data_IF_756835810879
#
_entry.id   IF_756835810879
#
_cell.length_a   1.000
_cell.length_b   1.000
_cell.length_c   1.000
_cell.angle_alpha   90.00
_cell.angle_beta   90.00
_cell.angle_gamma   90.00
#
_symmetry.space_group_name_H-M   'P 1'
#
loop_
_entity.id
_entity.type
_entity.pdbx_description
1 polymer ?
#
# COMPACT_ATOMS: atom_id res chain seq x y z
N UNK A 1 18.87 -3.07 -3.09
CA UNK A 1 18.67 -4.18 -3.28
C UNK A 1 19.64 -5.61 -3.48
N UNK A 2 21.18 -4.66 -3.49
CA UNK A 2 21.91 -5.85 -3.51
C UNK A 2 21.95 -7.02 -2.70
N UNK A 3 21.73 -6.62 -0.96
CA UNK A 3 21.74 -7.43 -0.43
C UNK A 3 20.07 -8.37 0.35
N UNK A 4 19.50 -8.12 -0.74
CA UNK A 4 18.37 -9.15 -1.34
C UNK A 4 18.76 -10.19 -1.95
N UNK A 5 19.64 -10.23 -3.05
CA UNK A 5 19.89 -11.10 -4.41
C UNK A 5 20.95 -11.99 -3.66
N UNK A 6 21.81 -11.95 -2.37
CA UNK A 6 22.71 -12.73 -1.77
C UNK A 6 21.68 -13.48 -0.68
N UNK A 7 20.65 -13.19 -0.38
CA UNK A 7 19.75 -14.32 1.15
C UNK A 7 19.19 -15.22 -0.28
N UNK A 8 18.83 -14.81 -1.59
CA UNK A 8 18.01 -15.67 -2.43
C UNK A 8 19.34 -16.91 -3.21
N UNK A 9 19.90 -16.24 -3.11
CA UNK A 9 21.13 -17.40 -3.58
C UNK A 9 21.76 -18.39 -2.33
N UNK A 10 21.75 -17.92 -1.20
CA UNK A 10 22.31 -18.54 -0.04
C UNK A 10 20.85 -19.84 0.34
N UNK A 11 20.31 -19.39 0.02
CA UNK A 11 18.74 -20.38 0.63
C UNK A 11 18.48 -21.70 -0.36
N UNK A 12 19.27 -21.90 -1.72
CA UNK A 12 19.31 -22.28 -2.56
C UNK A 12 20.69 -24.08 -2.12
N UNK A 13 21.37 -23.61 -1.50
CA UNK A 13 22.74 -24.03 -1.38
C UNK A 13 23.20 -24.91 -0.12
N UNK A 14 22.48 -25.29 0.40
CA UNK A 14 22.91 -25.63 1.77
C UNK A 14 21.61 -26.48 2.60
N UNK A 15 21.74 -27.15 2.22
CA UNK A 15 21.19 -28.83 2.96
C UNK A 15 21.59 -28.83 4.53
N UNK A 16 21.18 -28.74 5.53
CA UNK A 16 21.45 -29.04 7.06
C UNK A 16 19.86 -29.04 7.86
N UNK A 17 20.12 -30.51 8.43
CA UNK A 17 18.93 -31.42 8.84
C UNK A 17 18.30 -29.87 10.40
N UNK A 18 17.08 -29.73 10.63
CA UNK A 18 16.15 -28.59 11.56
C UNK A 18 16.00 -29.73 12.43
N UNK A 19 16.64 -31.29 12.80
CA UNK A 19 16.09 -31.92 13.92
C UNK A 19 16.49 -31.67 15.21
N UNK A 20 18.23 -31.27 15.28
CA UNK A 20 19.04 -31.32 16.65
C UNK A 20 18.62 -30.05 17.80
N UNK A 21 18.39 -29.11 16.55
CA UNK A 21 18.25 -27.58 17.51
C UNK A 21 16.89 -28.03 17.95
N UNK A 22 15.52 -28.42 17.58
CA UNK A 22 13.97 -28.39 18.80
C UNK A 22 14.35 -29.30 20.00
N UNK A 23 15.13 -30.50 19.90
CA UNK A 23 15.00 -31.05 20.93
C UNK A 23 16.15 -30.33 22.24
N UNK A 24 17.05 -29.37 21.84
CA UNK A 24 17.32 -28.34 23.00
C UNK A 24 16.87 -27.32 23.32
N UNK A 25 16.05 -26.91 22.88
CA UNK A 25 15.15 -25.77 22.73
C UNK A 25 13.40 -26.50 23.83
N UNK A 26 13.29 -27.54 23.39
CA UNK A 26 11.96 -28.18 24.53
C UNK A 26 12.85 -28.83 25.25
N UNK A 27 13.62 -28.88 26.17
CA UNK A 27 14.53 -29.73 27.37
C UNK A 27 14.40 -28.64 28.23
N UNK A 28 14.83 -27.25 27.71
CA UNK A 28 15.19 -26.21 28.07
C UNK A 28 13.85 -25.36 28.50
N UNK A 29 12.63 -25.21 27.52
CA UNK A 29 11.41 -24.80 28.05
C UNK A 29 10.54 -25.23 29.44
N UNK A 30 11.20 -27.50 28.98
CA UNK A 30 10.22 -27.31 30.35
C UNK A 30 10.93 -26.93 31.52
N UNK A 31 12.35 -27.00 31.31
CA UNK A 31 13.21 -26.81 32.61
C UNK A 31 12.92 -25.48 33.82
N UNK A 32 12.87 -24.63 33.00
CA UNK A 32 12.18 -23.09 33.38
C UNK A 32 10.60 -22.85 34.06
N UNK A 33 9.67 -23.90 33.39
CA UNK A 33 8.15 -23.79 33.86
C UNK A 33 8.31 -24.92 35.53
N UNK A 34 9.39 -25.77 35.23
CA UNK A 34 9.30 -26.25 36.76
C UNK A 34 9.87 -25.23 38.33
N UNK A 35 10.66 -24.22 37.70
CA UNK A 35 11.27 -23.20 38.58
C UNK A 35 10.00 -22.30 39.09
N UNK A 36 9.30 -21.65 38.00
CA UNK A 36 8.08 -20.76 38.44
C UNK A 36 7.08 -20.94 38.75
N UNK A 37 6.34 -22.65 38.57
CA UNK A 37 5.77 -23.43 39.45
C UNK A 37 5.67 -23.70 41.17
N UNK A 38 7.22 -23.55 41.62
CA UNK A 38 7.70 -23.27 43.01
C UNK A 38 7.71 -21.86 43.55
N UNK A 39 6.94 -21.26 43.30
CA UNK A 39 6.65 -19.92 43.89
C UNK A 39 5.54 -19.31 44.00
N UNK A 40 4.51 -20.04 43.57
CA UNK A 40 3.15 -19.35 43.97
C UNK A 40 2.70 -20.48 44.47
N UNK A 41 2.83 -20.69 46.20
CA UNK A 41 1.96 -21.76 47.16
C UNK A 41 2.78 -20.75 48.36
N UNK A 42 2.08 -19.74 49.20
CA UNK A 42 1.70 -19.80 50.52
C UNK A 42 1.21 -18.09 50.69
N UNK A 43 0.49 -18.36 51.81
CA UNK A 43 -1.46 -17.66 52.09
C UNK A 43 -0.58 -16.11 52.92
N UNK A 44 -1.74 -15.11 52.39
CA UNK A 44 -2.27 -14.70 53.57
C UNK A 44 -1.67 -13.74 54.84
N UNK A 45 -0.96 -12.60 54.54
CA UNK A 45 -1.91 -11.31 55.57
C UNK A 45 -1.20 -10.42 55.61
N UNK A 46 -2.01 -9.37 56.43
CA UNK A 46 -1.84 -7.73 56.41
C UNK A 46 -0.85 -7.36 57.07
N UNK A 47 -0.05 -6.34 56.90
CA UNK A 47 0.72 -5.45 58.03
C UNK A 47 1.87 -4.84 57.58
N UNK A 48 2.20 -3.52 57.53
CA UNK A 48 2.84 -2.43 57.18
C UNK A 48 4.67 -2.44 57.78
N UNK A 49 5.67 -2.21 57.08
CA UNK A 49 6.99 -1.54 57.45
C UNK A 49 8.17 -3.05 57.51
N UNK A 50 9.37 -2.43 57.57
CA UNK A 50 10.22 -1.83 56.25
C UNK A 50 11.18 -3.02 55.46
N UNK A 51 11.83 -1.95 54.34
CA UNK A 51 12.80 -3.11 53.84
C UNK A 51 14.22 -2.93 54.85
N UNK A 52 14.84 -3.90 54.86
CA UNK A 52 16.00 -4.36 55.23
C UNK A 52 17.00 -5.19 54.29
N UNK A 53 18.52 -5.17 53.66
CA UNK A 53 19.28 -5.28 53.13
C UNK A 53 19.69 -7.05 53.38
N UNK A 54 19.55 -8.04 52.63
CA UNK A 54 20.17 -9.33 52.68
C UNK A 54 20.23 -9.86 51.15
N UNK A 55 20.18 -9.33 49.56
CA UNK A 55 19.57 -9.80 48.60
C UNK A 55 21.17 -10.13 47.76
N UNK A 56 22.28 -9.55 48.05
CA UNK A 56 23.36 -8.99 47.34
C UNK A 56 24.45 -10.28 46.96
N UNK A 57 23.94 -11.25 47.48
CA UNK A 57 24.67 -12.92 47.29
C UNK A 57 24.09 -13.47 45.98
N UNK A 58 22.92 -13.76 45.76
CA UNK A 58 22.09 -14.64 45.01
C UNK A 58 22.48 -14.05 43.65
N UNK A 59 22.04 -12.75 43.38
CA UNK A 59 22.29 -11.85 42.23
C UNK A 59 23.69 -12.07 41.87
N UNK A 60 24.65 -12.04 42.54
CA UNK A 60 26.03 -11.72 41.51
C UNK A 60 26.21 -13.41 41.27
N UNK A 61 25.68 -14.48 42.01
CA UNK A 61 26.09 -16.23 41.48
C UNK A 61 25.23 -15.78 40.22
N UNK A 62 24.45 -15.30 39.93
CA UNK A 62 23.75 -16.09 38.85
C UNK A 62 24.26 -14.71 37.68
N UNK A 63 24.53 -13.67 37.94
CA UNK A 63 25.39 -12.93 36.49
C UNK A 63 27.03 -13.58 36.74
N UNK A 64 27.19 -14.02 37.38
CA UNK A 64 28.77 -14.95 36.82
C UNK A 64 28.43 -16.13 36.27
N UNK A 65 27.18 -16.76 36.40
CA UNK A 65 26.33 -18.16 35.48
C UNK A 65 26.61 -17.49 34.01
N UNK A 66 25.93 -16.36 33.75
CA UNK A 66 25.51 -15.77 32.55
C UNK A 66 26.85 -15.23 31.65
N UNK A 67 27.75 -14.78 33.30
CA UNK A 67 29.17 -14.39 32.07
C UNK A 67 30.11 -15.49 31.59
N UNK A 68 29.94 -16.94 32.19
CA UNK A 68 30.64 -17.90 31.83
C UNK A 68 29.63 -18.79 30.77
N UNK A 69 28.43 -18.30 30.60
CA UNK A 69 27.54 -18.84 29.31
C UNK A 69 28.05 -18.23 27.97
N UNK A 70 28.39 -16.72 28.33
CA UNK A 70 28.63 -15.77 27.65
C UNK A 70 29.96 -16.21 26.68
N UNK A 71 30.72 -16.26 27.50
CA UNK A 71 32.06 -16.76 27.20
C UNK A 71 32.14 -18.26 26.48
N UNK A 72 31.57 -19.23 27.02
CA UNK A 72 31.37 -20.34 26.07
C UNK A 72 30.82 -20.20 24.79
N UNK A 73 29.74 -19.31 24.69
CA UNK A 73 28.49 -19.11 23.16
C UNK A 73 30.59 -18.12 22.52
N UNK A 74 30.71 -17.20 22.56
CA UNK A 74 31.79 -16.58 22.09
C UNK A 74 32.58 -17.51 21.54
N UNK A 75 33.53 -18.78 22.31
CA UNK A 75 34.23 -19.81 21.90
C UNK A 75 33.76 -20.88 21.25
N UNK A 76 32.74 -20.88 20.86
CA UNK A 76 31.70 -21.59 20.09
C UNK A 76 31.81 -21.09 18.94
N UNK A 77 31.65 -19.48 18.76
CA UNK A 77 31.58 -18.98 17.48
C UNK A 77 33.02 -18.75 17.08
N UNK A 78 33.86 -18.70 17.58
CA UNK A 78 35.41 -18.49 17.13
C UNK A 78 35.64 -19.79 16.47
N UNK A 79 35.56 -21.26 17.25
CA UNK A 79 35.65 -21.99 17.00
C UNK A 79 35.22 -22.28 15.36
N UNK A 80 33.48 -22.03 15.21
CA UNK A 80 32.83 -22.65 14.12
C UNK A 80 33.31 -20.92 12.52
N UNK A 81 33.90 -20.00 13.37
CA UNK A 81 34.53 -18.94 12.44
C UNK A 81 35.87 -19.72 12.02
N UNK A 82 36.72 -20.41 12.58
CA UNK A 82 37.76 -20.83 12.27
C UNK A 82 38.12 -21.68 11.27
N UNK A 83 36.85 -22.29 11.53
CA UNK A 83 36.54 -23.55 10.23
C UNK A 83 36.02 -23.18 9.07
N UNK A 84 34.94 -21.94 8.93
CA UNK A 84 34.56 -21.20 7.73
C UNK A 84 35.94 -20.36 7.16
N UNK A 85 36.55 -20.17 7.89
CA UNK A 85 37.74 -19.26 6.96
C UNK A 85 38.84 -20.42 6.15
N UNK A 86 38.58 -21.51 7.10
CA UNK A 86 38.95 -22.88 5.85
C UNK A 86 38.57 -23.21 4.57
N UNK A 87 36.94 -22.69 4.59
CA UNK A 87 36.10 -22.70 3.36
C UNK A 87 36.41 -21.92 2.16
N UNK A 88 35.94 -20.93 2.45
CA UNK A 88 36.63 -19.54 1.79
C UNK A 88 37.83 -19.04 1.61
N UNK A 89 38.65 -19.20 1.00
CA UNK A 89 39.52 -18.45 0.75
C UNK A 89 39.34 -17.73 -0.87
N UNK A 90 38.31 -16.66 -1.01
CA UNK A 90 38.63 -15.46 -1.88
C UNK A 90 37.26 -14.78 -1.88
N UNK A 91 38.08 -13.32 -1.61
CA UNK A 91 37.02 -12.11 -1.74
C UNK A 91 36.55 -11.40 -0.18
N UNK A 92 38.09 -11.00 0.69
CA UNK A 92 37.52 -9.78 1.16
C UNK A 92 38.66 -9.12 1.45
N UNK A 93 38.67 -7.91 0.66
CA UNK A 93 39.37 -6.66 0.78
C UNK A 93 38.72 -5.95 0.40
N UNK A 94 38.13 -5.46 1.11
CA UNK A 94 37.93 -3.71 1.46
C UNK A 94 36.95 -3.37 2.22
N UNK A 95 37.10 -3.14 3.37
CA UNK A 95 35.75 -1.60 4.65
C UNK A 95 35.75 -2.14 5.85
N UNK A 96 36.94 -2.01 6.65
CA UNK A 96 37.03 -1.97 7.78
C UNK A 96 37.90 -0.19 7.63
N UNK A 97 37.13 0.97 8.71
CA UNK A 97 38.02 2.06 9.07
C UNK A 97 36.85 2.99 8.50
N UNK A 98 36.21 3.40 9.51
CA UNK A 98 35.99 4.11 10.89
C UNK A 98 34.75 4.43 11.24
N UNK A 99 34.90 4.51 12.69
CA UNK A 99 33.97 5.57 13.59
C UNK A 99 34.35 5.92 13.98
N UNK A 100 33.84 7.34 13.73
CA UNK A 100 34.14 8.58 15.68
C UNK A 100 33.99 10.05 14.72
N UNK A 101 32.85 10.39 15.42
CA UNK A 101 32.64 11.92 15.68
C UNK A 101 33.18 13.50 14.83
N UNK A 102 31.97 14.45 14.76
CA UNK A 102 32.18 15.82 13.83
C UNK A 102 31.82 16.45 12.80
N UNK A 103 30.83 17.15 13.21
CA UNK A 103 30.65 18.17 12.01
C UNK A 103 30.24 18.01 10.40
N UNK A 104 29.10 18.47 10.06
CA UNK A 104 28.56 19.31 8.50
C UNK A 104 29.81 20.28 8.17
N UNK A 105 30.01 19.99 6.88
CA UNK A 105 30.80 20.59 5.63
C UNK A 105 31.76 19.92 5.00
N UNK A 106 31.16 18.41 4.39
CA UNK A 106 32.41 17.54 3.84
C UNK A 106 31.07 17.17 2.39
N UNK A 107 29.91 17.45 2.48
CA UNK A 107 29.08 16.82 1.69
C UNK A 107 28.88 17.08 0.54
N UNK A 108 29.21 18.55 0.70
CA UNK A 108 28.89 19.55 -0.86
C UNK A 108 30.18 19.85 -1.82
N UNK A 109 31.36 19.25 -1.12
CA UNK A 109 32.48 19.33 -2.33
C UNK A 109 32.42 17.82 -2.79
N UNK A 110 32.53 16.87 -2.46
CA UNK A 110 32.42 15.51 -3.22
C UNK A 110 31.23 15.27 -3.91
N UNK A 111 30.48 16.35 -4.23
CA UNK A 111 29.39 15.95 -5.30
C UNK A 111 29.50 16.74 -6.77
N UNK A 112 30.17 17.39 -6.46
CA UNK A 112 31.11 18.45 -7.40
C UNK A 112 31.87 17.84 -8.69
N UNK A 113 32.90 16.68 -7.91
CA UNK A 113 33.72 16.03 -8.34
C UNK A 113 33.64 14.83 -9.45
N UNK A 114 32.33 14.47 -9.07
CA UNK A 114 31.59 13.01 -9.36
C UNK A 114 30.67 13.05 -11.24
N UNK A 115 30.73 14.61 -11.63
CA UNK A 115 29.98 15.30 -12.46
C UNK A 115 30.66 15.57 -13.89
N UNK A 116 31.90 15.13 -13.19
CA UNK A 116 32.84 15.78 -14.61
C UNK A 116 33.97 14.81 -15.54
N UNK A 117 33.23 13.64 -15.16
CA UNK A 117 34.47 11.93 -15.68
C UNK A 117 32.97 11.37 -16.64
N UNK A 118 31.99 12.08 -16.65
CA UNK A 118 30.83 11.05 -17.61
C UNK A 118 30.64 12.00 -18.64
N UNK A 119 31.57 12.74 -19.15
CA UNK A 119 30.84 13.56 -20.49
C UNK A 119 32.20 13.43 -21.82
N UNK A 120 33.31 12.36 -21.70
CA UNK A 120 33.80 11.88 -23.60
C UNK A 120 33.41 10.28 -23.92
N UNK A 121 32.80 10.14 -24.61
CA UNK A 121 32.67 9.78 -25.26
C UNK A 121 31.25 9.41 -26.61
N UNK A 122 31.54 10.81 -27.26
CA UNK A 122 30.65 10.85 -28.75
C UNK A 122 31.16 11.88 -29.26
N UNK A 123 32.60 11.58 -30.13
CA UNK A 123 32.79 12.28 -31.10
C UNK A 123 32.12 11.59 -32.08
N UNK A 124 31.60 12.13 -32.71
CA UNK A 124 30.80 12.18 -34.43
C UNK A 124 31.69 12.93 -34.93
N UNK A 125 31.96 12.61 -36.47
CA UNK A 125 32.90 13.67 -37.37
C UNK A 125 31.89 13.95 -38.17
N UNK A 126 32.07 15.41 -38.01
CA UNK A 126 31.25 16.29 -38.88
C UNK A 126 32.38 16.74 -40.13
N UNK A 127 32.30 16.32 -41.21
CA UNK A 127 32.58 16.55 -42.19
C UNK A 127 31.45 17.57 -43.00
N UNK A 128 31.81 18.63 -43.23
CA UNK A 128 30.73 19.89 -44.40
C UNK A 128 31.04 19.10 -45.51
N UNK A 129 29.39 18.97 -46.17
CA UNK A 129 29.63 18.88 -48.09
C UNK A 129 28.49 19.76 -48.02
N UNK A 130 28.94 21.11 -48.59
CA UNK A 130 28.59 22.30 -49.20
C UNK A 130 28.15 21.52 -50.94
N UNK A 131 26.61 21.99 -51.02
CA UNK A 131 26.19 21.92 -52.46
C UNK A 131 26.81 22.09 -53.47
N UNK A 132 27.14 21.20 -54.57
CA UNK A 132 27.10 21.81 -55.90
C UNK A 132 26.19 21.39 -57.03
N UNK A 133 25.71 21.92 -57.69
CA UNK A 133 24.64 21.42 -58.41
C UNK A 133 25.20 20.62 -59.61
N UNK A 134 24.20 19.98 -59.91
CA UNK A 134 23.89 18.83 -61.27
C UNK A 134 23.82 19.90 -62.72
N UNK A 135 24.33 18.97 -63.78
CA UNK A 135 23.89 19.34 -64.72
C UNK A 135 23.53 17.64 -65.64
N UNK A 136 22.04 18.04 -66.56
CA UNK A 136 21.60 16.81 -66.75
C UNK A 136 22.14 16.77 -68.36
N UNK A 137 21.60 15.52 -68.53
CA UNK A 137 21.31 14.43 -69.89
C UNK A 137 22.75 15.34 -71.08
N UNK A 138 22.93 13.63 -71.23
CA UNK A 138 22.01 12.79 -72.13
C UNK A 138 22.92 11.29 -72.56
N UNK A 139 22.20 10.47 -72.94
CA UNK A 139 22.27 9.08 -73.98
C UNK A 139 23.31 7.98 -74.34
N UNK A 140 22.77 6.88 -74.31
CA UNK A 140 23.27 5.37 -74.86
C UNK A 140 23.56 4.54 -74.53
N UNK A 141 22.52 3.18 -75.05
CA UNK A 141 23.26 2.04 -75.24
C UNK A 141 24.14 0.99 -74.01
N UNK A 142 23.04 0.44 -73.86
CA UNK A 142 23.41 -1.48 -73.89
C UNK A 142 24.50 -2.24 -73.99
N UNK A 143 24.85 -3.02 -72.60
CA UNK A 143 25.28 -4.34 -73.07
C UNK A 143 25.31 -5.02 -71.64
N UNK A 144 25.19 -5.97 -71.26
CA UNK A 144 24.90 -6.93 -70.36
C UNK A 144 26.38 -7.58 -69.45
N UNK A 145 26.07 -7.38 -68.19
CA UNK A 145 27.15 -8.14 -67.12
C UNK A 145 26.59 -8.66 -66.01
N UNK A 146 26.32 -10.01 -66.38
CA UNK A 146 26.29 -11.02 -65.43
C UNK A 146 26.63 -11.21 -64.49
N UNK A 147 26.70 -10.55 -62.76
CA UNK A 147 27.23 -11.25 -61.70
C UNK A 147 26.50 -11.04 -60.45
N UNK A 148 26.36 -12.11 -60.28
CA UNK A 148 26.75 -13.06 -59.36
C UNK A 148 26.06 -12.47 -57.38
N UNK A 149 24.72 -13.14 -57.23
CA UNK A 149 24.76 -13.18 -56.05
C UNK A 149 25.61 -12.63 -55.10
N UNK A 150 24.34 -11.72 -54.35
CA UNK A 150 24.71 -11.52 -52.98
C UNK A 150 23.16 -10.75 -53.06
N UNK A 151 22.14 -11.84 -52.67
CA UNK A 151 20.66 -11.43 -51.79
C UNK A 151 21.60 -11.23 -50.26
N UNK A 152 21.70 -10.42 -49.99
CA UNK A 152 21.79 -10.38 -48.14
C UNK A 152 20.39 -9.99 -48.36
N UNK A 153 19.63 -11.34 -48.00
CA UNK A 153 18.26 -11.96 -47.46
C UNK A 153 18.80 -11.03 -46.23
N UNK A 154 18.97 -10.26 -45.77
CA UNK A 154 18.45 -9.89 -44.55
C UNK A 154 16.76 -10.61 -44.14
N UNK A 155 17.19 -12.09 -43.77
CA UNK A 155 16.72 -12.72 -43.18
C UNK A 155 16.08 -11.75 -41.85
N UNK A 156 15.13 -10.61 -41.53
CA UNK A 156 14.79 -10.45 -40.58
C UNK A 156 13.15 -11.81 -40.52
N UNK A 157 14.42 -12.80 -39.50
CA UNK A 157 13.74 -13.33 -38.56
C UNK A 157 13.20 -12.95 -38.04
N UNK A 158 11.99 -12.58 -37.74
CA UNK A 158 11.00 -12.06 -36.59
C UNK A 158 11.38 -13.07 -35.72
N UNK A 159 12.13 -12.76 -35.24
CA UNK A 159 12.21 -13.15 -33.72
C UNK A 159 11.25 -13.63 -33.10
N UNK A 160 10.56 -14.88 -32.99
CA UNK A 160 9.20 -14.61 -32.29
C UNK A 160 9.13 -14.18 -30.89
N UNK A 161 8.57 -12.74 -30.58
CA UNK A 161 8.50 -12.43 -29.23
C UNK A 161 8.00 -13.25 -28.18
N UNK A 162 8.62 -13.71 -27.56
CA UNK A 162 8.35 -14.75 -26.60
C UNK A 162 7.52 -14.06 -25.38
N UNK A 163 6.65 -14.85 -24.69
CA UNK A 163 5.93 -14.17 -23.95
C UNK A 163 6.55 -13.96 -22.44
N UNK A 164 7.88 -13.98 -22.17
CA UNK A 164 8.10 -13.41 -21.46
C UNK A 164 9.10 -11.61 -21.59
N UNK A 165 9.22 -12.17 -23.09
CA UNK A 165 9.47 -10.80 -23.81
C UNK A 165 8.66 -9.71 -23.64
N UNK A 166 7.55 -10.56 -23.82
CA UNK A 166 6.26 -9.24 -24.00
C UNK A 166 5.77 -8.78 -22.38
N UNK A 167 6.34 -9.98 -21.27
CA UNK A 167 5.70 -9.03 -20.06
C UNK A 167 6.71 -7.88 -19.52
N UNK A 168 7.98 -8.21 -20.18
CA UNK A 168 9.15 -7.02 -20.00
C UNK A 168 8.81 -5.97 -20.24
N UNK A 169 8.21 -5.68 -22.15
CA UNK A 169 7.64 -4.70 -22.73
C UNK A 169 6.59 -4.13 -22.01
N UNK A 170 5.27 -4.42 -21.75
CA UNK A 170 4.60 -3.98 -20.92
C UNK A 170 4.85 -3.74 -19.71
N UNK A 171 5.94 -4.07 -18.94
CA UNK A 171 6.28 -3.42 -17.43
C UNK A 171 6.94 -2.02 -17.95
N UNK A 172 7.67 -2.40 -18.86
CA UNK A 172 8.92 -1.02 -19.20
C UNK A 172 7.74 0.38 -19.49
N UNK A 173 6.33 -0.06 -20.48
CA UNK A 173 5.57 0.70 -20.78
C UNK A 173 4.97 1.42 -19.70
N UNK A 174 4.51 0.84 -18.44
CA UNK A 174 3.93 1.30 -17.03
C UNK A 174 4.72 2.27 -16.52
N UNK A 175 6.28 2.88 -17.05
CA UNK A 175 6.53 3.61 -16.20
C UNK A 175 6.38 4.73 -16.11
N UNK A 176 6.01 5.68 -17.53
CA UNK A 176 5.63 6.71 -17.64
C UNK A 176 4.41 7.31 -15.88
N UNK A 177 3.43 6.26 -15.83
CA UNK A 177 2.19 6.23 -14.84
C UNK A 177 3.28 6.06 -13.77
N UNK A 178 3.82 5.51 -13.47
CA UNK A 178 4.53 4.92 -12.07
C UNK A 178 5.40 6.12 -12.03
N UNK A 179 5.67 6.99 -12.83
CA UNK A 179 6.73 8.26 -12.72
C UNK A 179 5.65 9.40 -12.20
N UNK A 180 4.35 9.76 -12.70
CA UNK A 180 3.45 10.67 -12.70
C UNK A 180 2.95 10.66 -11.34
N UNK A 181 2.55 9.42 -10.61
CA UNK A 181 1.94 9.41 -9.25
C UNK A 181 3.25 9.12 -8.34
N UNK A 182 4.02 8.67 -8.24
CA UNK A 182 5.14 8.59 -7.34
C UNK A 182 4.78 9.85 -6.38
N UNK A 183 5.43 8.90 -4.88
CA UNK A 183 5.12 9.62 -3.91
C UNK A 183 3.99 10.44 -3.31
N UNK A 184 2.43 10.26 -4.54
CA UNK A 184 1.83 11.17 -4.30
C UNK A 184 0.37 9.84 -3.86
N UNK A 185 -0.56 11.17 -2.77
CA UNK A 185 -1.21 10.16 -1.66
C UNK A 185 -2.41 10.17 -2.79
N UNK A 186 -3.10 8.86 -2.46
CA UNK A 186 -4.22 7.85 -3.31
C UNK A 186 -5.30 7.51 -2.30
N UNK A 187 -6.32 8.15 -2.08
CA UNK A 187 -7.32 7.95 -0.85
C UNK A 187 -8.22 6.69 -1.93
N UNK A 188 -8.35 5.77 -1.41
CA UNK A 188 -9.24 4.71 -1.79
C UNK A 188 -10.25 3.93 -0.89
N UNK A 189 -11.82 4.55 -1.18
CA UNK A 189 -12.87 3.81 -0.91
C UNK A 189 -12.95 2.46 -1.04
N UNK A 190 -12.92 1.72 -0.75
CA UNK A 190 -13.54 0.11 -0.97
C UNK A 190 -14.47 -0.16 -0.26
N UNK A 191 -15.68 -0.70 -1.29
CA UNK A 191 -17.04 -0.68 -1.00
C UNK A 191 -17.79 -1.60 -2.20
N UNK A 192 -19.33 -2.23 -1.82
CA UNK A 192 -20.10 -2.69 -2.68
C UNK A 192 -19.76 -4.35 -3.20
N UNK A 193 -19.88 -4.90 -4.78
CA UNK A 193 -19.86 -5.78 -4.70
C UNK A 193 -18.54 -6.51 -4.69
N UNK A 194 -17.41 -5.13 -4.77
CA UNK A 194 -15.95 -5.92 -4.86
C UNK A 194 -15.54 -6.59 -3.08
N UNK A 195 -16.26 -6.57 -2.41
CA UNK A 195 -16.79 -6.96 -0.68
C UNK A 195 -17.05 -8.35 -0.66
N UNK A 196 -18.06 -8.78 -1.83
CA UNK A 196 -18.66 -9.90 -1.57
C UNK A 196 -17.85 -11.32 -2.35
N UNK A 197 -16.76 -10.83 -3.39
CA UNK A 197 -16.35 -11.71 -4.18
C UNK A 197 -14.71 -11.76 -3.21
N UNK A 198 -14.54 -13.04 -2.59
CA UNK A 198 -13.02 -13.27 -2.55
C UNK A 198 -11.57 -13.17 -3.72
N UNK A 199 -11.70 -13.31 -4.63
CA UNK A 199 -11.55 -13.11 -6.08
C UNK A 199 -11.68 -11.73 -6.35
N UNK A 200 -12.08 -11.07 -6.32
CA UNK A 200 -12.43 -9.55 -6.46
C UNK A 200 -11.59 -9.04 -5.43
N UNK A 201 -11.66 -9.31 -4.01
CA UNK A 201 -10.81 -8.63 -3.10
C UNK A 201 -9.59 -8.76 -3.04
N UNK A 202 -9.51 -10.12 -3.46
CA UNK A 202 -7.55 -10.32 -3.61
C UNK A 202 -7.00 -9.69 -4.74
N UNK A 203 -7.92 -9.54 -5.86
CA UNK A 203 -7.42 -8.28 -6.78
C UNK A 203 -6.92 -7.17 -6.50
N UNK A 204 -8.05 -6.45 -5.53
CA UNK A 204 -7.95 -5.07 -4.82
C UNK A 204 -6.98 -4.93 -3.81
N UNK A 205 -6.40 -6.29 -3.16
CA UNK A 205 -5.63 -5.87 -2.05
C UNK A 205 -3.94 -6.07 -2.97
N UNK A 206 -4.07 -6.90 -4.32
CA UNK A 206 -2.70 -7.28 -5.00
C UNK A 206 -2.89 -5.54 -5.85
N UNK A 207 -3.85 -4.96 -6.13
CA UNK A 207 -3.42 -3.70 -6.80
C UNK A 207 -3.08 -2.83 -5.66
N UNK A 208 -3.31 -2.32 -4.24
CA UNK A 208 -2.95 -1.50 -2.89
C UNK A 208 -1.62 -1.92 -3.15
N UNK A 209 -1.01 -3.20 -2.55
CA UNK A 209 0.35 -3.44 -2.42
C UNK A 209 1.08 -3.14 -3.65
N UNK A 210 0.69 -3.58 -4.73
CA UNK A 210 1.10 -2.87 -5.98
C UNK A 210 1.58 -1.61 -6.12
N UNK A 211 0.93 -0.73 -5.67
CA UNK A 211 0.65 0.95 -5.43
C UNK A 211 1.64 1.22 -4.77
N UNK A 212 1.63 0.57 -3.48
CA UNK A 212 3.03 0.64 -2.56
C UNK A 212 3.91 0.98 -2.46
N UNK A 213 3.93 -0.51 -3.45
CA UNK A 213 5.27 -1.26 -3.73
C UNK A 213 6.39 -0.07 -4.54
N UNK A 214 5.50 0.51 -5.69
CA UNK A 214 5.79 1.68 -6.53
C UNK A 214 6.24 2.88 -6.39
N UNK A 215 5.48 2.90 -4.75
CA UNK A 215 6.22 4.46 -4.37
C UNK A 215 4.75 5.27 -4.31
N UNK A 216 4.22 4.75 -4.63
CA UNK A 216 2.34 5.35 -4.62
C UNK A 216 2.02 5.13 -3.41
N UNK A 217 1.02 6.04 -2.49
CA UNK A 217 0.82 5.93 -1.16
C UNK A 217 -1.09 6.32 -1.18
N UNK A 218 -1.02 4.78 -1.04
CA UNK A 218 -2.74 4.44 -1.36
C UNK A 218 -2.91 4.38 0.64
N UNK A 219 -3.98 5.29 0.72
CA UNK A 219 -4.88 4.94 1.93
C UNK A 219 -6.22 3.96 1.58
N UNK A 220 -6.41 3.41 2.52
CA UNK A 220 -7.29 2.35 2.16
C UNK A 220 -8.74 2.44 3.23
N UNK A 221 -9.93 3.28 2.41
CA UNK A 221 -11.16 3.69 3.82
C UNK A 221 -12.47 2.49 3.13
N UNK A 222 -13.25 1.80 4.33
CA UNK A 222 -14.06 0.73 4.17
C UNK A 222 -15.10 1.57 4.84
N UNK A 223 -16.24 0.51 4.20
CA UNK A 223 -17.54 0.43 4.80
C UNK A 223 -17.69 -1.01 5.39
N UNK A 224 -19.30 -1.38 5.30
CA UNK A 224 -19.21 -2.91 5.55
C UNK A 224 -20.56 -3.24 5.60
N UNK A 225 -21.31 -2.32 4.90
CA UNK A 225 -22.69 -2.97 4.89
C UNK A 225 -23.65 -3.81 5.06
N UNK A 226 -23.01 -4.97 4.22
CA UNK A 226 -23.78 -5.99 4.18
C UNK A 226 -23.26 -6.92 5.04
N UNK A 227 -22.30 -6.94 5.57
CA UNK A 227 -21.19 -7.31 7.08
C UNK A 227 -21.79 -7.05 8.55
N UNK A 228 -22.95 -5.96 8.17
CA UNK A 228 -23.25 -5.26 9.26
C UNK A 228 -24.91 -5.92 9.18
N UNK A 229 -25.42 -5.91 7.87
CA UNK A 229 -26.27 -7.07 7.97
C UNK A 229 -26.49 -8.26 8.48
N UNK A 230 -25.83 -8.68 8.03
CA UNK A 230 -25.36 -10.16 8.47
C UNK A 230 -25.46 -10.07 10.21
N UNK A 231 -24.80 -9.20 10.67
CA UNK A 231 -24.48 -9.74 12.22
C UNK A 231 -26.01 -9.20 12.86
N UNK A 232 -26.35 -8.11 12.31
CA UNK A 232 -27.91 -7.91 13.05
C UNK A 232 -28.86 -9.15 13.00
N UNK A 233 -29.05 -9.65 11.79
CA UNK A 233 -29.91 -10.76 11.22
C UNK A 233 -29.13 -12.31 12.23
N UNK A 234 -28.30 -12.25 12.89
CA UNK A 234 -27.79 -13.47 13.92
C UNK A 234 -28.06 -13.06 14.86
N UNK A 235 -28.52 -11.74 15.73
CA UNK A 235 -28.68 -11.16 17.09
C UNK A 235 -30.33 -10.65 17.12
N UNK A 236 -31.19 -10.88 16.06
CA UNK A 236 -32.54 -10.96 15.78
C UNK A 236 -32.73 -9.47 15.61
N UNK A 237 -32.10 -8.30 15.23
CA UNK A 237 -32.29 -6.87 14.65
C UNK A 237 -32.32 -6.76 13.48
N UNK A 238 -33.21 -6.36 13.03
CA UNK A 238 -33.69 -5.79 11.11
C UNK A 238 -32.78 -4.67 10.80
N UNK A 239 -32.21 -4.91 9.84
CA UNK A 239 -31.70 -3.51 9.49
C UNK A 239 -32.86 -2.71 8.55
N UNK A 240 -32.54 -1.10 9.78
CA UNK A 240 -33.32 0.20 8.83
C UNK A 240 -32.44 0.96 7.90
N UNK A 241 -33.25 1.25 7.04
CA UNK A 241 -32.61 2.34 6.37
C UNK A 241 -33.09 3.59 6.04
N UNK A 242 -32.96 4.89 5.83
CA UNK A 242 -33.83 5.74 5.73
C UNK A 242 -32.89 6.62 4.22
N UNK A 243 -33.29 6.99 3.26
CA UNK A 243 -32.51 7.40 1.86
C UNK A 243 -31.08 6.92 1.82
N UNK A 244 -30.90 5.79 2.32
CA UNK A 244 -29.50 5.14 1.56
C UNK A 244 -28.47 4.96 2.78
N UNK A 245 -28.69 5.81 3.89
CA UNK A 245 -28.32 6.02 5.40
C UNK A 245 -29.21 5.26 6.45
N UNK A 246 -28.09 4.04 7.26
CA UNK A 246 -28.92 2.96 8.02
C UNK A 246 -29.12 3.60 9.09
N UNK A 247 -30.35 3.84 9.50
CA UNK A 247 -30.79 4.13 11.13
C UNK A 247 -30.08 3.10 11.77
N UNK A 248 -29.48 4.11 12.73
CA UNK A 248 -28.19 3.28 13.99
C UNK A 248 -28.58 3.69 15.36
N UNK A 249 -29.32 3.38 16.39
CA UNK A 249 -30.11 3.45 16.93
C UNK A 249 -28.40 2.94 18.26
N UNK A 250 -28.90 2.84 19.50
CA UNK A 250 -27.54 2.42 20.40
C UNK A 250 -26.65 1.23 20.02
N UNK A 251 -28.21 0.41 20.20
CA UNK A 251 -27.60 -0.89 19.59
C UNK A 251 -26.71 -1.51 18.78
N UNK A 252 -27.27 -0.46 17.64
CA UNK A 252 -27.43 -0.84 16.33
C UNK A 252 -25.64 -0.30 16.08
N UNK A 253 -25.62 0.67 17.01
CA UNK A 253 -23.91 1.26 16.97
C UNK A 253 -23.12 0.69 17.44
N UNK A 254 -23.32 -0.15 18.56
CA UNK A 254 -22.44 -1.02 18.75
C UNK A 254 -22.10 -2.40 18.13
N UNK A 255 -22.98 -2.51 17.26
CA UNK A 255 -22.89 -3.44 16.38
C UNK A 255 -21.90 -2.99 15.11
N UNK A 256 -21.95 -1.82 14.77
CA UNK A 256 -21.75 -1.46 13.50
C UNK A 256 -20.10 -1.28 13.84
N UNK A 257 -19.89 -0.73 15.08
CA UNK A 257 -18.75 -0.55 15.85
C UNK A 257 -17.63 -1.97 15.79
N UNK A 258 -18.41 -3.23 16.18
CA UNK A 258 -17.76 -4.23 16.60
C UNK A 258 -17.58 -5.28 14.81
N UNK A 259 -18.14 -4.70 14.05
CA UNK A 259 -18.26 -5.33 12.59
C UNK A 259 -17.05 -4.45 11.63
N UNK A 260 -17.31 -3.37 11.76
CA UNK A 260 -16.57 -2.20 11.10
C UNK A 260 -15.29 -2.22 11.39
N UNK A 261 -14.65 -2.00 12.91
CA UNK A 261 -13.60 -1.96 13.59
C UNK A 261 -12.89 -3.13 13.95
N UNK A 262 -13.41 -4.06 14.55
CA UNK A 262 -12.99 -5.48 14.96
C UNK A 262 -13.02 -6.93 13.78
N UNK A 263 -13.87 -6.70 13.19
CA UNK A 263 -14.18 -7.71 11.91
C UNK A 263 -13.15 -7.23 10.59
N UNK A 264 -14.28 -6.21 9.76
CA UNK A 264 -13.89 -6.01 8.65
C UNK A 264 -12.56 -5.06 8.33
N UNK A 265 -12.61 -4.51 9.53
CA UNK A 265 -10.70 -3.36 9.50
C UNK A 265 -9.79 -4.81 9.41
N UNK A 266 -10.15 -5.66 10.47
CA UNK A 266 -8.88 -6.31 10.84
C UNK A 266 -8.57 -7.84 9.83
N UNK A 267 -9.56 -8.34 9.09
CA UNK A 267 -9.66 -8.76 7.35
C UNK A 267 -8.68 -8.21 6.98
N UNK A 268 -9.47 -7.08 6.26
CA UNK A 268 -8.52 -6.05 5.44
C UNK A 268 -7.12 -5.75 5.55
N UNK A 269 -6.73 -5.80 6.78
CA UNK A 269 -5.46 -5.33 7.22
C UNK A 269 -4.56 -6.56 6.98
N UNK A 270 -5.42 -7.85 7.27
CA UNK A 270 -4.59 -9.66 7.50
C UNK A 270 -4.47 -9.58 5.81
N UNK A 271 -4.96 -9.38 5.67
CA UNK A 271 -5.02 -9.49 3.75
C UNK A 271 -3.94 -8.97 2.75
N UNK A 272 -3.76 -7.60 3.74
CA UNK A 272 -2.66 -6.66 2.81
C UNK A 272 -1.04 -7.31 3.21
N UNK A 273 -1.19 -7.58 4.58
CA UNK A 273 0.09 -8.19 4.98
C UNK A 273 0.40 -9.76 4.75
N UNK A 274 -0.78 -10.45 4.08
CA UNK A 274 -0.36 -11.77 3.54
C UNK A 274 -0.20 -11.68 2.31
N UNK A 275 -0.28 -10.66 1.77
CA UNK A 275 -0.15 -10.26 0.28
C UNK A 275 1.28 -9.07 0.16
N UNK A 276 2.05 -9.29 1.43
CA UNK A 276 3.61 -8.69 1.85
C UNK A 276 3.96 -7.41 1.74
N UNK A 277 3.04 -6.67 2.03
CA UNK A 277 3.07 -5.55 2.56
C UNK A 277 2.54 -5.15 4.05
N UNK A 278 2.77 -4.09 4.95
CA UNK A 278 2.58 -3.77 6.43
C UNK A 278 1.05 -2.49 6.18
N UNK A 279 0.10 -3.11 6.67
CA UNK A 279 -1.45 -2.12 7.03
C UNK A 279 -1.55 -1.60 8.26
N UNK A 280 -1.81 -0.73 8.65
CA UNK A 280 -2.46 -0.31 9.97
C UNK A 280 -3.84 0.02 9.95
N UNK A 281 -4.65 -0.67 10.70
CA UNK A 281 -5.96 -0.65 10.89
C UNK A 281 -6.53 0.59 11.82
N UNK A 282 -7.15 1.57 11.30
CA UNK A 282 -7.56 2.68 12.23
C UNK A 282 -9.35 2.53 12.12
N UNK A 283 -9.86 3.74 13.38
CA UNK A 283 -10.90 4.17 12.54
C UNK A 283 -10.88 5.77 13.26
N UNK A 284 -12.03 6.27 12.86
CA UNK A 284 -12.04 7.71 13.41
C UNK A 284 -11.91 8.25 14.89
N UNK A 285 -11.73 6.81 15.72
CA UNK A 285 -11.77 7.04 17.27
C UNK A 285 -9.97 6.77 17.11
N UNK A 286 -8.95 6.45 16.75
CA UNK A 286 -8.03 6.65 16.91
C UNK A 286 -6.91 7.51 16.73
N UNK A 287 -6.14 7.95 17.85
CA UNK A 287 -5.45 9.27 17.26
C UNK A 287 -6.35 10.76 17.16
N UNK A 288 -7.94 10.57 17.33
CA UNK A 288 -8.50 11.37 16.75
C UNK A 288 -8.66 12.13 15.40
N UNK A 289 -8.51 10.74 14.87
CA UNK A 289 -8.40 11.05 13.09
C UNK A 289 -9.45 11.57 12.41
N UNK A 290 -10.59 11.17 12.86
CA UNK A 290 -11.90 11.87 12.55
C UNK A 290 -13.02 12.41 13.83
N UNK A 291 -13.35 13.65 14.10
CA UNK A 291 -13.90 13.78 15.42
C UNK A 291 -15.72 13.90 14.35
N UNK A 292 -16.90 12.82 14.56
CA UNK A 292 -18.02 13.45 14.47
C UNK A 292 -18.88 14.35 14.78
N UNK A 293 -19.79 14.57 14.48
CA UNK A 293 -21.13 15.18 14.62
C UNK A 293 -22.27 14.65 14.58
N UNK A 294 -23.41 15.15 15.07
CA UNK A 294 -24.59 14.37 14.65
C UNK A 294 -24.94 14.57 13.11
N UNK A 295 -25.68 13.95 12.37
CA UNK A 295 -26.03 14.43 11.22
C UNK A 295 -27.02 15.83 11.50
N UNK A 296 -27.71 16.21 10.70
CA UNK A 296 -28.99 16.98 10.17
C UNK A 296 -30.15 16.45 10.70
N UNK A 297 -30.25 15.35 10.18
CA UNK A 297 -31.18 14.11 10.13
C UNK A 297 -30.90 12.99 11.57
N UNK A 298 -31.09 13.39 12.56
CA UNK A 298 -29.84 12.61 13.62
C UNK A 298 -31.24 12.29 14.24
N UNK A 299 -32.86 13.01 14.54
CA UNK A 299 -33.86 12.51 15.37
C UNK A 299 -34.44 11.27 14.53
N UNK A 300 -34.35 11.00 13.24
CA UNK A 300 -34.74 10.09 12.09
C UNK A 300 -33.65 9.43 12.45
N UNK A 301 -32.10 9.42 12.23
CA UNK A 301 -31.34 8.59 12.35
C UNK A 301 -30.62 7.79 13.02
N UNK A 302 -30.63 8.48 13.85
CA UNK A 302 -29.74 8.30 15.66
C UNK A 302 -28.49 8.73 15.46
N UNK A 303 -27.68 7.89 15.89
CA UNK A 303 -26.01 7.88 15.59
C UNK A 303 -25.45 7.79 14.35
N UNK A 304 -26.30 8.58 13.17
CA UNK A 304 -25.58 8.45 12.33
C UNK A 304 -25.02 9.90 11.88
N UNK A 305 -23.61 10.24 11.51
CA UNK A 305 -22.49 11.56 11.98
C UNK A 305 -22.44 11.89 10.43
N UNK A 306 -21.69 12.72 10.52
CA UNK A 306 -21.03 14.08 9.67
C UNK A 306 -19.63 13.87 10.21
N UNK A 307 -18.58 13.93 9.42
CA UNK A 307 -17.34 14.23 9.66
C UNK A 307 -17.12 16.08 10.25
N UNK A 308 -16.82 16.23 11.52
CA UNK A 308 -16.56 17.73 11.80
C UNK A 308 -15.31 18.47 11.69
N UNK A 309 -14.39 17.22 11.79
CA UNK A 309 -13.07 17.59 11.66
C UNK A 309 -12.15 16.77 11.61
N UNK A 310 -11.18 16.75 10.48
CA UNK A 310 -10.18 15.47 10.25
C UNK A 310 -8.81 16.13 10.84
N UNK A 311 -8.26 15.13 11.55
CA UNK A 311 -6.91 15.32 12.25
C UNK A 311 -5.37 14.18 11.87
N UNK A 312 -5.18 14.00 10.08
CA UNK A 312 -4.50 13.84 9.73
C UNK A 312 -3.00 12.91 10.21
N UNK A 313 -2.71 13.95 11.65
CA UNK A 313 -1.32 13.74 11.86
C UNK A 313 -1.21 12.17 12.40
N UNK A 314 -2.00 11.43 12.87
CA UNK A 314 -1.66 9.69 13.18
C UNK A 314 -1.19 9.23 11.74
N UNK A 315 -1.49 9.46 10.47
CA UNK A 315 -1.29 9.02 9.70
C UNK A 315 0.03 9.53 9.01
N UNK A 316 0.19 10.51 9.41
CA UNK A 316 1.68 11.18 8.14
C UNK A 316 3.12 10.05 8.92
N UNK A 317 2.76 8.98 10.50
CA UNK A 317 4.68 8.91 10.19
C UNK A 317 4.12 7.20 9.77
N UNK A 318 2.86 6.84 9.73
CA UNK A 318 2.42 5.86 9.17
C UNK A 318 2.61 5.50 8.07
N UNK A 319 2.52 6.37 6.45
CA UNK A 319 2.54 7.24 5.46
C UNK A 319 3.91 7.07 4.88
N UNK A 320 4.95 7.73 5.54
CA UNK A 320 5.84 7.67 5.75
C UNK A 320 6.92 6.60 5.73
N UNK A 321 6.51 5.65 6.35
CA UNK A 321 7.11 4.39 7.01
C UNK A 321 6.91 3.04 5.98
N UNK A 322 6.29 4.03 4.65
CA UNK A 322 5.36 2.51 3.90
C UNK A 322 4.27 1.70 4.28
N UNK A 323 3.71 2.04 5.46
CA UNK A 323 2.79 1.21 5.84
C UNK A 323 1.15 1.88 5.17
N UNK A 324 0.45 0.93 4.58
CA UNK A 324 -0.55 1.02 4.37
C UNK A 324 -2.41 1.49 5.18
N UNK A 325 -2.80 2.76 5.60
CA UNK A 325 -3.78 2.59 6.43
C UNK A 325 -4.83 2.48 5.55
N UNK A 326 -5.62 1.70 6.68
CA UNK A 326 -7.00 0.99 6.60
C UNK A 326 -7.87 1.48 7.88
N UNK A 327 -8.66 2.03 7.23
CA UNK A 327 -10.07 3.15 7.82
C UNK A 327 -11.07 2.83 7.68
N UNK A 328 -11.40 2.64 9.02
CA UNK A 328 -13.46 2.37 9.05
C UNK A 328 -13.48 3.23 9.59
N UNK A 329 -14.88 3.42 8.89
CA UNK A 329 -16.13 4.51 9.04
C UNK A 329 -17.02 5.15 10.37
N UNK A 330 -15.58 4.52 11.40
CA UNK A 330 -16.46 4.87 12.63
C UNK A 330 -15.87 5.61 13.11
N UNK A 331 -16.45 7.13 13.85
CA UNK A 331 -15.51 7.87 14.45
C UNK A 331 -16.83 8.50 15.99
N UNK A 332 -15.93 8.84 17.02
CA UNK A 332 -16.61 9.86 17.83
C UNK A 332 -16.48 10.97 18.15
N UNK A 333 -18.13 12.09 18.58
CA UNK A 333 -17.66 13.16 19.08
C UNK A 333 -17.23 13.63 19.87
N UNK A 334 -17.06 14.82 20.56
CA UNK A 334 -15.39 15.42 21.76
C UNK A 334 -16.14 15.00 22.85
N UNK A 335 -17.26 14.24 23.18
CA UNK A 335 -17.79 13.63 24.42
C UNK A 335 -17.98 12.53 24.38
N UNK A 336 -17.07 11.43 23.41
CA UNK A 336 -16.81 10.46 22.85
C UNK A 336 -18.31 9.37 22.88
N UNK A 337 -18.86 9.96 21.90
CA UNK A 337 -20.35 9.32 21.69
C UNK A 337 -19.93 8.66 20.24
N UNK A 338 -19.94 7.90 19.74
CA UNK A 338 -19.64 7.03 18.68
C UNK A 338 -20.63 7.26 17.45
N UNK A 339 -20.41 7.19 16.49
CA UNK A 339 -21.24 7.82 15.43
C UNK A 339 -20.79 6.65 14.19
N UNK A 340 -21.87 6.32 12.90
CA UNK A 340 -21.92 5.96 12.05
C UNK A 340 -22.12 6.64 10.83
N UNK A 341 -20.76 6.55 10.31
CA UNK A 341 -20.29 7.96 9.64
C UNK A 341 -20.05 6.99 7.82
N UNK A 342 -21.10 7.85 6.59
CA UNK A 342 -20.81 6.94 4.92
C UNK A 342 -19.62 6.95 4.74
N UNK A 343 -18.87 5.74 4.40
CA UNK A 343 -17.54 5.44 4.08
C UNK A 343 -16.93 6.49 3.03
N UNK A 344 -18.22 6.46 1.82
CA UNK A 344 -18.07 7.82 0.54
C UNK A 344 -17.19 9.17 1.87
N UNK A 345 -17.82 9.52 2.25
CA UNK A 345 -17.43 10.98 3.22
C UNK A 345 -16.25 10.40 3.36
N UNK A 346 -16.25 9.78 5.05
CA UNK A 346 -15.03 9.39 5.77
C UNK A 346 -13.92 9.64 4.08
N UNK A 347 -13.66 9.07 2.92
CA UNK A 347 -13.04 8.66 1.89
C UNK A 347 -12.29 10.43 1.38
N UNK A 348 -13.43 10.88 1.43
CA UNK A 348 -13.78 12.36 0.80
C UNK A 348 -12.92 12.93 1.57
N UNK A 349 -13.14 13.42 2.78
CA UNK A 349 -13.21 14.25 3.33
C UNK A 349 -11.52 14.24 4.30
N UNK A 350 -11.07 12.79 4.25
CA UNK A 350 -9.86 12.26 4.73
C UNK A 350 -8.99 12.74 3.34
N UNK A 351 -9.17 12.56 2.08
CA UNK A 351 -8.68 13.00 1.00
C UNK A 351 -8.52 14.19 0.39
N UNK A 352 -9.36 15.08 1.05
CA UNK A 352 -9.60 16.82 1.13
C UNK A 352 -8.18 16.96 1.89
N UNK A 353 -8.37 16.33 3.72
CA UNK A 353 -7.37 16.52 4.50
C UNK A 353 -5.86 16.29 4.37
N UNK A 354 -5.38 15.44 3.75
CA UNK A 354 -4.07 15.00 3.09
C UNK A 354 -3.73 15.83 1.90
N UNK A 355 -4.80 16.15 1.17
CA UNK A 355 -4.15 16.78 -0.54
C UNK A 355 -4.02 16.26 -1.26
N UNK A 356 -5.35 15.20 -1.10
CA UNK A 356 -4.70 13.92 -1.87
C UNK A 356 -4.34 13.74 -3.55
N UNK A 357 -4.09 13.33 -4.07
CA UNK A 357 -3.91 13.35 -5.83
C UNK A 357 -5.20 13.19 -6.68
N UNK A 358 -5.40 11.60 -5.53
CA UNK A 358 -6.86 10.92 -6.52
C UNK A 358 -7.65 10.53 -5.11
N UNK A 359 -8.97 10.70 -5.17
CA UNK A 359 -10.01 10.20 -4.57
C UNK A 359 -10.72 9.00 -6.03
N UNK A 360 -10.66 7.85 -5.11
CA UNK A 360 -10.91 6.26 -6.20
C UNK A 360 -12.22 6.54 -5.25
N UNK A 361 -13.61 6.06 -5.62
CA UNK A 361 -14.67 4.80 -5.11
C UNK A 361 -14.65 4.33 -5.97
N UNK A 362 -14.64 3.02 -5.57
CA UNK A 362 -15.17 1.64 -5.82
C UNK A 362 -16.85 1.51 -5.90
N UNK A 363 -17.11 1.04 -6.70
CA UNK A 363 -19.19 0.86 -6.86
C UNK A 363 -18.75 -0.24 -7.39
N UNK A 364 -20.69 -0.56 -7.30
CA UNK A 364 -21.19 -1.59 -8.42
C UNK A 364 -21.41 -1.29 -9.80
N UNK A 365 -20.96 -0.56 -10.26
CA UNK A 365 -21.66 0.19 -11.21
C UNK A 365 -20.07 0.78 -12.02
N UNK A 366 -20.36 0.49 -13.48
CA UNK A 366 -19.66 1.20 -14.35
C UNK A 366 -18.91 2.80 -14.45
N UNK A 367 -19.82 3.30 -13.99
CA UNK A 367 -19.76 4.64 -13.38
C UNK A 367 -20.81 5.63 -13.57
N UNK A 368 -21.17 6.93 -14.38
CA UNK A 368 -21.77 7.79 -14.51
C UNK A 368 -21.97 7.42 -15.75
N UNK A 369 -23.37 6.96 -16.30
CA UNK A 369 -24.00 6.88 -17.44
C UNK A 369 -24.64 8.17 -17.86
N UNK A 370 -24.52 8.80 -18.99
CA UNK A 370 -25.29 9.65 -19.76
C UNK A 370 -26.93 9.26 -19.79
N UNK A 371 -27.09 8.07 -20.45
CA UNK A 371 -28.14 7.57 -19.98
C UNK A 371 -28.54 6.19 -19.42
N UNK A 372 -28.90 5.80 -17.87
CA UNK A 372 -29.11 4.76 -17.14
C UNK A 372 -29.48 3.91 -17.45
N UNK A 373 -30.24 3.73 -18.59
CA UNK A 373 -30.62 2.28 -19.44
C UNK A 373 -29.93 1.95 -20.24
N UNK A 374 -28.66 2.87 -21.08
CA UNK A 374 -28.05 2.26 -22.20
C UNK A 374 -25.75 2.28 -21.12
N UNK A 375 -25.91 0.84 -20.65
CA UNK A 375 -24.54 0.41 -20.24
C UNK A 375 -23.11 1.39 -20.89
N UNK A 376 -23.67 1.64 -22.34
CA UNK A 376 -22.49 2.06 -23.43
C UNK A 376 -22.34 3.22 -23.27
N UNK A 377 -23.15 4.18 -22.76
CA UNK A 377 -23.56 5.64 -22.05
C UNK A 377 -22.44 6.23 -21.33
N UNK A 378 -21.67 5.77 -20.78
CA UNK A 378 -20.08 5.80 -19.66
C UNK A 378 -19.83 7.06 -20.23
N UNK A 379 -19.93 7.98 -19.61
CA UNK A 379 -19.19 9.44 -19.10
C UNK A 379 -17.80 9.05 -18.57
N UNK A 380 -16.84 9.40 -19.48
CA UNK A 380 -15.28 8.61 -19.13
C UNK A 380 -14.76 9.82 -18.26
N UNK A 381 -14.46 10.63 -18.38
CA UNK A 381 -14.42 12.24 -18.19
C UNK A 381 -15.54 13.37 -18.19
N UNK A 382 -15.86 14.18 -16.53
CA UNK A 382 -16.69 15.07 -16.30
C UNK A 382 -16.13 16.17 -15.50
N UNK A 383 -16.53 17.31 -15.39
CA UNK A 383 -16.20 18.44 -14.63
C UNK A 383 -17.33 18.84 -13.70
N UNK A 384 -16.72 19.65 -12.77
CA UNK A 384 -18.20 19.75 -11.45
C UNK A 384 -19.34 20.50 -11.95
N UNK A 385 -18.94 21.37 -13.27
CA UNK A 385 -20.27 21.65 -13.75
C UNK A 385 -21.89 21.18 -14.21
N UNK A 386 -20.87 20.52 -14.83
CA UNK A 386 -21.70 19.15 -15.84
C UNK A 386 -22.36 17.82 -15.15
N UNK A 387 -21.52 17.69 -14.22
CA UNK A 387 -22.00 16.82 -13.33
C UNK A 387 -23.37 17.30 -12.15
N UNK A 388 -23.13 18.66 -11.68
CA UNK A 388 -24.10 19.03 -10.96
C UNK A 388 -25.28 19.78 -12.36
N UNK A 389 -25.22 19.65 -13.49
CA UNK A 389 -26.04 19.73 -14.48
C UNK A 389 -26.59 18.06 -14.38
N UNK A 390 -25.99 16.98 -14.24
CA UNK A 390 -26.93 15.74 -15.03
C UNK A 390 -27.50 15.47 -13.75
N UNK A 391 -26.85 16.16 -11.94
CA UNK A 391 -27.70 15.76 -10.91
C UNK A 391 -28.70 16.77 -11.33
N UNK A 392 -29.38 18.10 -11.27
CA UNK A 392 -30.31 18.81 -11.90
C UNK A 392 -31.63 18.13 -12.62
N UNK A 393 -30.84 17.56 -13.80
CA UNK A 393 -31.27 16.85 -15.12
C UNK A 393 -32.26 15.43 -14.50
N UNK A 394 -31.74 14.93 -13.24
CA UNK A 394 -32.45 13.59 -12.91
C UNK A 394 -31.53 12.41 -13.43
N UNK A 395 -30.36 12.93 -14.44
CA UNK A 395 -29.73 11.53 -15.37
C UNK A 395 -28.65 11.00 -14.23
N UNK A 396 -28.59 11.86 -13.35
CA UNK A 396 -27.48 11.24 -11.80
C UNK A 396 -29.17 10.92 -10.71
N UNK A 397 -29.15 9.56 -10.24
CA UNK A 397 -30.43 9.64 -9.69
C UNK A 397 -30.13 8.52 -8.26
N UNK A 398 -30.63 8.27 -7.08
CA UNK A 398 -30.70 7.23 -6.06
C UNK A 398 -29.13 7.32 -5.55
N UNK A 399 -28.71 6.27 -5.30
CA UNK A 399 -27.39 6.14 -4.23
C UNK A 399 -26.25 6.78 -5.33
N UNK A 400 -25.94 7.13 -6.27
CA UNK A 400 -24.85 8.09 -7.24
C UNK A 400 -25.10 9.31 -6.70
N UNK A 401 -25.98 10.25 -6.05
CA UNK A 401 -26.12 10.99 -5.85
C UNK A 401 -24.85 11.56 -4.86
N UNK A 402 -25.21 10.59 -3.55
CA UNK A 402 -24.13 11.39 -2.30
C UNK A 402 -22.83 10.56 -2.61
N UNK A 403 -22.42 10.07 -3.51
CA UNK A 403 -21.14 9.63 -4.58
C UNK A 403 -20.87 10.88 -5.40
N UNK A 404 -21.22 11.29 -6.25
CA UNK A 404 -20.85 12.56 -6.85
C UNK A 404 -21.05 13.55 -6.06
N UNK A 405 -21.48 13.98 -4.87
CA UNK A 405 -21.37 14.70 -4.08
C UNK A 405 -20.45 14.69 -3.12
N UNK A 406 -19.76 13.62 -2.54
CA UNK A 406 -18.68 13.58 -2.03
C UNK A 406 -17.30 13.64 -3.16
N UNK A 407 -17.69 12.98 -4.20
CA UNK A 407 -16.33 13.43 -5.15
C UNK A 407 -16.32 15.52 -5.56
N UNK A 408 -17.48 16.17 -5.74
CA UNK A 408 -17.50 17.32 -5.55
C UNK A 408 -17.37 18.26 -4.67
N UNK A 409 -17.33 17.91 -3.58
CA UNK A 409 -16.82 18.36 -2.22
C UNK A 409 -15.51 18.20 -1.81
N UNK A 410 -15.16 16.89 -2.09
CA UNK A 410 -13.42 16.51 -2.39
C UNK A 410 -12.87 17.44 -3.01
N UNK A 411 -12.97 17.72 -3.99
CA UNK A 411 -12.37 18.71 -5.44
C UNK A 411 -12.53 19.75 -4.85
N UNK A 412 -13.72 20.17 -4.31
CA UNK A 412 -13.80 22.35 -3.85
C UNK A 412 -12.62 22.43 -2.94
N UNK A 413 -12.45 20.98 -2.33
CA UNK A 413 -11.14 21.23 -0.90
C UNK A 413 -10.04 20.90 -1.68
N UNK A 414 -9.38 20.60 -2.67
CA UNK A 414 -8.51 20.41 -3.08
C UNK A 414 -7.74 19.40 -3.38
N UNK A 415 -8.84 18.02 -3.72
CA UNK A 415 -8.04 16.94 -4.47
C UNK A 415 -8.32 17.16 -6.28
N UNK A 416 -6.85 16.58 -6.78
CA UNK A 416 -6.93 17.04 -7.88
C UNK A 416 -7.99 16.73 -8.99
N UNK A 417 -8.01 15.02 -8.31
CA UNK A 417 -9.07 14.37 -9.55
C UNK A 417 -9.99 13.13 -8.65
N UNK A 418 -11.62 12.90 -8.73
CA UNK A 418 -11.96 11.91 -7.90
C UNK A 418 -12.93 10.96 -9.19
N UNK A 419 -12.47 9.93 -8.84
CA UNK A 419 -13.10 8.80 -10.09
C UNK A 419 -14.02 8.27 -9.53
N UNK A 420 -15.16 7.80 -9.98
CA UNK A 420 -16.42 6.57 -9.49
C UNK A 420 -16.17 5.07 -10.53
N UNK A 421 -15.38 3.96 -10.20
CA UNK A 421 -15.08 3.01 -10.73
C UNK A 421 -15.79 1.67 -10.26
N UNK A 422 -16.09 0.45 -11.68
CA UNK A 422 -16.56 -0.56 -11.13
C UNK A 422 -15.58 -1.31 -10.41
N UNK A 423 -15.82 -1.60 -9.29
CA UNK A 423 -15.33 -2.62 -8.62
C UNK A 423 -15.68 -3.60 -9.06
N UNK A 424 -16.38 -4.55 -9.53
CA UNK A 424 -16.60 -5.89 -10.16
C UNK A 424 -15.63 -5.88 -11.69
N UNK A 425 -15.04 -4.79 -11.78
CA UNK A 425 -13.70 -5.40 -13.14
C UNK A 425 -12.74 -6.17 -11.95
N UNK A 426 -11.54 -6.58 -12.42
CA UNK A 426 -10.63 -7.27 -11.73
C UNK A 426 -9.49 -6.34 -12.26
N UNK A 427 -8.32 -6.02 -11.45
CA UNK A 427 -7.85 -4.64 -11.44
C UNK A 427 -8.13 -3.45 -11.77
N UNK A 428 -9.21 -3.22 -11.70
CA UNK A 428 -10.17 -2.02 -11.86
C UNK A 428 -9.10 -0.72 -11.11
N UNK A 429 -8.66 -0.87 -10.39
CA UNK A 429 -7.92 0.27 -9.06
C UNK A 429 -6.70 0.47 -10.45
N UNK A 430 -5.54 -0.37 -10.63
CA UNK A 430 -4.77 -0.35 -11.60
C UNK A 430 -4.91 0.25 -12.92
N UNK A 431 -5.96 -0.04 -13.54
CA UNK A 431 -6.82 0.02 -14.71
C UNK A 431 -7.29 2.07 -14.39
N UNK A 432 -7.88 2.23 -13.39
CA UNK A 432 -7.88 3.83 -13.10
C UNK A 432 -6.20 4.53 -13.09
N UNK A 433 -5.47 4.06 -12.57
CA UNK A 433 -4.23 4.35 -12.54
C UNK A 433 -3.37 4.18 -13.39
N UNK A 434 -2.85 3.48 -13.70
CA UNK A 434 -1.99 2.64 -14.69
C UNK A 434 -2.44 3.30 -16.36
N UNK A 435 -3.84 3.11 -16.95
CA UNK A 435 -4.16 3.44 -18.21
C UNK A 435 -4.68 4.28 -18.65
N UNK A 436 -4.29 5.37 -19.59
CA UNK A 436 -5.68 6.68 -20.36
C UNK A 436 -6.86 6.23 -20.24
N UNK A 437 -7.20 4.79 -20.20
CA UNK A 437 -8.32 4.54 -20.70
C UNK A 437 -9.49 5.03 -19.69
N UNK A 438 -8.91 4.50 -17.96
CA UNK A 438 -9.40 4.38 -17.03
C UNK A 438 -10.49 3.05 -16.34
N UNK A 439 -11.17 3.16 -15.66
CA UNK A 439 -12.07 2.15 -15.14
C UNK A 439 -13.30 2.31 -14.54
N UNK A 440 -13.37 3.40 -15.29
CA UNK A 440 -14.94 4.27 -14.86
C UNK A 440 -15.09 6.06 -14.87
N UNK A 441 -15.67 6.52 -14.29
CA UNK A 441 -15.83 8.33 -14.76
C UNK A 441 -14.59 8.69 -13.69
N UNK A 442 -14.26 9.68 -14.20
CA UNK A 442 -13.59 10.66 -13.71
C UNK A 442 -14.13 11.97 -13.35
N UNK A 443 -13.98 12.57 -12.32
CA UNK A 443 -14.43 13.69 -12.40
C UNK A 443 -13.05 14.97 -11.65
N UNK A 444 -13.34 15.97 -12.54
CA UNK A 444 -12.14 16.87 -12.12
C UNK A 444 -12.75 18.32 -11.93
N UNK A 445 -12.23 19.24 -11.31
CA UNK A 445 -12.21 20.55 -10.14
C UNK A 445 -12.85 21.31 -11.52
#
# INVERSE_FOLDING_TARGET
>A
MVMVMVMVVLLFSGGVEMNQLQTTVLSHQLSVKKVERRKTHTSTDTRFFPLNSSSSSSVVSIVKELSGLQEHIDQKIAEKSHELSKAQFSVFITLKVQRNQSSNWIWIAKCWLLNLLFSFSNKSLNCPNHCLKQPKKTSHRSLPCVRSSLSMDLDKSVASITPAQTRVDILAESLPYLQKFRGKTIVVKYGGAAMKSESLQASVINDLVLLSCVGIRPIFVHGGGPEINQWLDRIGLKPNFLNGLRVTDASTMEIVTMVLVGKVNKQLVSLINKAGATAVGLSGLDGRLLTARPSPRAAQLGFVGEVAVVDPTVLRPLVESNHIPVIASVAADEKGQSYNINADTVAGELAAALGAEKLILLTDVAGILEDKDDPSSLVKEIDIAKVRKMVSEGKVAGGMIPKVNCCIRSLAQGVRTASIIDGRVQHSLLLEVLTDQGAGTMITG
#
